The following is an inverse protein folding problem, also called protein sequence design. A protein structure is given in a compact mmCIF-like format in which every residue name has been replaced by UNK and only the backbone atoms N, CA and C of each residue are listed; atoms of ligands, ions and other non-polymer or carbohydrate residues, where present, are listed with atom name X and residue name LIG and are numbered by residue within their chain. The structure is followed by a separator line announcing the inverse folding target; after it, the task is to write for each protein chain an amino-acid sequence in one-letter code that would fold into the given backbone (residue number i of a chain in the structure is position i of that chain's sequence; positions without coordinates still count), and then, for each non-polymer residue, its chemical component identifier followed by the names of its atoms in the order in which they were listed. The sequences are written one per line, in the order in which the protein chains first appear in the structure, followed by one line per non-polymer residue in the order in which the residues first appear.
data_IF_509595080649
#
_entry.id   IF_509595080649
#
_cell.length_a   1.000
_cell.length_b   1.000
_cell.length_c   1.000
_cell.angle_alpha   90.00
_cell.angle_beta   90.00
_cell.angle_gamma   90.00
#
_symmetry.space_group_name_H-M   'P 1'
#
loop_
_entity.id
_entity.type
_entity.pdbx_description
1 polymer ?
#
# COMPACT_ATOMS: atom_id res chain seq x y z
N UNK A 1 15.92 8.53 -12.86
CA UNK A 1 14.70 7.68 -13.43
C UNK A 1 13.09 8.93 -13.60
N UNK A 2 12.62 8.48 -14.61
CA UNK A 2 11.42 9.21 -15.04
C UNK A 2 10.24 8.58 -15.32
N UNK A 3 9.02 8.87 -14.22
CA UNK A 3 7.96 8.14 -14.50
C UNK A 3 7.60 6.75 -13.48
N UNK A 4 6.82 7.50 -12.29
CA UNK A 4 5.94 6.95 -11.30
C UNK A 4 5.28 7.11 -10.74
N UNK A 5 4.04 6.63 -11.00
CA UNK A 5 2.46 6.25 -10.50
C UNK A 5 2.35 5.62 -9.55
N UNK A 6 1.68 6.60 -8.49
CA UNK A 6 1.52 6.37 -7.27
C UNK A 6 0.10 6.19 -7.19
N UNK A 7 -0.60 5.32 -6.56
CA UNK A 7 -1.89 5.32 -6.01
C UNK A 7 -1.85 4.62 -4.36
N UNK A 8 -2.69 6.28 -3.86
CA UNK A 8 -2.23 6.26 -2.11
C UNK A 8 -3.60 6.07 -1.98
N UNK A 9 -4.36 4.65 -1.08
CA UNK A 9 -5.62 4.54 -0.51
C UNK A 9 -5.58 4.67 1.06
N UNK A 10 -5.88 5.91 1.69
CA UNK A 10 -5.61 6.27 2.77
C UNK A 10 -6.85 7.39 3.70
N UNK A 11 -6.98 7.28 4.89
CA UNK A 11 -7.89 8.48 5.16
C UNK A 11 -6.99 9.85 5.46
N UNK A 12 -7.77 10.54 5.29
CA UNK A 12 -7.51 12.13 6.01
C UNK A 12 -8.24 12.32 7.04
N UNK A 13 -7.63 13.38 7.81
CA UNK A 13 -8.50 13.63 9.31
C UNK A 13 -8.16 15.29 9.12
N UNK A 14 -9.34 16.00 9.52
CA UNK A 14 -9.20 17.63 9.42
C UNK A 14 -9.27 17.83 11.02
N UNK A 15 -8.09 18.92 11.62
CA UNK A 15 -8.56 19.36 12.62
C UNK A 15 -8.12 21.09 12.87
N UNK A 16 -8.96 21.25 13.65
CA UNK A 16 -8.86 23.05 13.63
C UNK A 16 -7.67 23.95 13.50
N UNK A 17 -7.16 23.17 14.87
CA UNK A 17 -5.91 24.29 14.33
C UNK A 17 -4.41 23.75 13.78
N UNK A 18 -4.24 22.44 13.44
CA UNK A 18 -3.56 21.47 12.39
C UNK A 18 -3.68 21.61 11.35
N UNK A 19 -4.90 21.93 10.68
CA UNK A 19 -5.40 21.65 9.10
C UNK A 19 -5.72 19.88 9.32
N UNK A 20 -5.32 19.77 8.08
CA UNK A 20 -5.81 18.43 7.33
C UNK A 20 -4.29 17.82 7.21
N UNK A 21 -4.27 16.21 7.66
CA UNK A 21 -3.16 15.08 7.72
C UNK A 21 -4.16 13.79 7.09
N UNK A 22 -3.00 13.57 6.75
CA UNK A 22 -2.62 12.45 5.80
C UNK A 22 -2.78 11.21 7.34
N UNK A 23 -3.14 10.31 6.89
CA UNK A 23 -3.48 9.09 7.85
C UNK A 23 -2.29 7.61 7.07
N UNK A 24 -1.31 7.68 7.57
CA UNK A 24 -0.42 6.70 7.63
C UNK A 24 -0.33 5.84 8.44
N UNK A 25 0.40 4.37 7.91
CA UNK A 25 0.75 3.25 8.87
C UNK A 25 2.15 3.42 9.67
N UNK A 26 1.88 3.30 10.25
CA UNK A 26 3.24 3.03 11.30
C UNK A 26 3.71 1.65 10.97
N UNK A 27 5.13 1.39 11.27
CA UNK A 27 5.49 -0.13 11.36
C UNK A 27 4.81 -1.24 12.19
N UNK A 28 3.96 -0.92 12.81
CA UNK A 28 3.05 -1.66 13.54
C UNK A 28 1.72 -1.38 13.12
N UNK A 29 1.49 -1.04 12.14
CA UNK A 29 0.04 -0.94 11.00
C UNK A 29 -0.86 -0.03 12.45
N UNK A 30 0.02 1.00 13.72
CA UNK A 30 -1.40 1.95 13.91
C UNK A 30 -1.28 3.21 12.97
N UNK A 31 -2.26 3.87 13.13
CA UNK A 31 -2.34 5.10 12.79
C UNK A 31 -1.18 6.22 13.09
N UNK A 32 -0.11 6.41 12.01
CA UNK A 32 0.65 7.94 11.41
C UNK A 32 -0.04 8.69 11.15
N UNK A 33 -0.36 10.03 11.69
CA UNK A 33 -0.81 11.09 10.76
C UNK A 33 0.30 12.27 10.49
N UNK A 34 0.32 12.13 8.90
CA UNK A 34 1.24 13.26 8.43
C UNK A 34 0.66 14.46 7.95
N UNK A 35 0.84 15.36 9.25
CA UNK A 35 0.04 16.81 8.75
C UNK A 35 0.78 17.33 7.79
N UNK A 36 -0.43 18.01 7.43
CA UNK A 36 0.20 19.03 5.74
C UNK A 36 1.69 19.63 6.42
N UNK A 37 1.59 20.71 7.22
CA UNK A 37 2.98 21.00 7.39
C UNK A 37 4.21 20.08 7.40
N UNK A 38 4.10 19.06 8.42
CA UNK A 38 5.32 18.16 8.28
C UNK A 38 5.59 17.26 6.78
N UNK A 39 4.27 16.87 6.44
CA UNK A 39 4.64 16.92 4.81
C UNK A 39 4.82 17.66 3.92
N UNK A 40 4.79 19.15 4.04
CA UNK A 40 5.34 19.81 2.99
C UNK A 40 7.10 19.90 3.29
N UNK A 41 7.26 20.24 4.86
CA UNK A 41 8.71 20.11 5.31
C UNK A 41 9.46 18.96 4.72
N UNK A 42 8.60 17.89 4.69
CA UNK A 42 9.54 16.40 4.34
C UNK A 42 10.18 16.19 2.83
N UNK A 43 8.76 16.92 1.85
CA UNK A 43 8.72 16.58 0.66
C UNK A 43 9.98 17.98 0.32
N UNK A 44 10.07 18.99 1.09
CA UNK A 44 10.99 20.35 0.61
C UNK A 44 12.64 19.29 1.15
N UNK A 45 12.73 18.89 1.67
CA UNK A 45 13.84 18.15 2.67
C UNK A 45 14.88 16.97 1.68
N UNK A 46 13.78 16.42 1.10
CA UNK A 46 14.00 14.76 0.38
C UNK A 46 14.02 15.21 -1.35
N UNK A 47 13.74 16.66 -1.93
CA UNK A 47 14.24 16.78 -3.20
C UNK A 47 12.97 17.09 -4.01
N UNK A 48 11.59 16.92 -3.37
CA UNK A 48 10.33 16.93 -3.90
C UNK A 48 9.88 15.68 -4.55
N UNK A 49 8.81 15.62 -5.38
CA UNK A 49 7.86 14.41 -6.36
C UNK A 49 8.59 14.55 -7.39
N UNK A 50 9.21 14.82 -8.25
CA UNK A 50 9.73 15.22 -9.82
C UNK A 50 9.75 14.01 -10.24
N UNK A 51 10.02 12.68 -9.82
CA UNK A 51 9.63 11.34 -10.52
C UNK A 51 8.24 11.00 -10.50
N UNK A 52 7.32 11.39 -9.59
CA UNK A 52 6.04 10.89 -9.70
C UNK A 52 5.27 11.94 -11.09
N UNK A 53 5.16 11.20 -12.09
CA UNK A 53 4.67 11.71 -12.89
C UNK A 53 2.64 11.51 -12.64
N UNK A 54 2.31 10.55 -11.96
CA UNK A 54 0.93 10.90 -11.40
C UNK A 54 0.43 10.07 -10.21
N UNK A 55 -0.24 11.15 -9.10
CA UNK A 55 -0.43 10.52 -7.91
C UNK A 55 -2.19 10.53 -7.92
N UNK A 56 -2.41 9.28 -7.26
CA UNK A 56 -4.22 9.12 -7.11
C UNK A 56 -4.14 9.08 -5.58
N UNK A 57 -4.88 10.41 -4.98
CA UNK A 57 -4.99 10.21 -3.94
C UNK A 57 -6.68 9.78 -3.61
N UNK A 58 -6.95 8.47 -3.45
CA UNK A 58 -8.07 8.04 -2.88
C UNK A 58 -8.41 8.32 -1.14
N UNK A 59 -8.24 9.20 -1.12
CA UNK A 59 -8.32 9.46 0.07
C UNK A 59 -9.37 10.93 0.16
N UNK A 60 -10.24 10.89 0.94
CA UNK A 60 -11.41 12.31 1.28
C UNK A 60 -10.57 13.37 1.53
N UNK A 61 -11.16 14.18 1.85
CA UNK A 61 -11.14 16.26 1.52
C UNK A 61 -9.29 16.11 1.36
N UNK A 62 -8.81 15.31 0.51
CA UNK A 62 -7.08 15.44 -0.04
C UNK A 62 -7.05 16.87 -1.19
N UNK A 63 -7.48 17.38 -0.91
CA UNK A 63 -7.78 18.62 -1.97
C UNK A 63 -6.86 19.55 -1.68
N UNK A 64 -6.25 19.73 -0.36
CA UNK A 64 -5.01 20.49 0.38
C UNK A 64 -3.92 19.64 0.23
N UNK A 65 -3.99 18.21 0.23
CA UNK A 65 -2.76 17.78 0.56
C UNK A 65 -2.45 17.69 -1.60
N UNK A 66 -3.30 17.78 -2.26
CA UNK A 66 -2.83 17.72 -3.36
C UNK A 66 -2.02 18.95 -4.13
N UNK A 67 -2.76 20.02 -3.67
CA UNK A 67 -2.19 21.24 -3.89
C UNK A 67 -0.55 21.07 -3.51
N UNK A 68 -0.09 20.53 -1.97
CA UNK A 68 0.87 20.55 -1.77
C UNK A 68 2.03 19.25 -2.73
N UNK A 69 1.61 18.28 -2.90
CA UNK A 69 2.18 16.88 -4.02
C UNK A 69 2.49 18.32 -5.19
N UNK A 70 1.47 19.03 -5.56
CA UNK A 70 1.93 19.76 -7.04
C UNK A 70 2.77 20.52 -7.11
N UNK A 71 2.99 21.86 -6.07
CA UNK A 71 3.71 22.40 -5.31
C UNK A 71 5.40 21.91 -5.25
N UNK A 72 5.06 20.42 -4.84
CA UNK A 72 6.55 19.99 -4.17
C UNK A 72 6.90 19.06 -5.86
N UNK A 73 6.63 18.88 -7.24
CA UNK A 73 6.74 18.76 -7.90
C UNK A 73 6.26 17.42 -8.54
N UNK A 74 5.19 17.02 -8.05
CA UNK A 74 4.36 15.73 -8.86
C UNK A 74 3.67 16.45 -9.91
N UNK A 75 3.75 15.79 -11.10
CA UNK A 75 3.44 16.39 -12.50
C UNK A 75 1.65 16.47 -12.79
N UNK A 76 0.99 15.48 -12.19
CA UNK A 76 -0.59 15.51 -12.12
C UNK A 76 -1.07 14.37 -10.80
N UNK A 77 -1.90 15.25 -10.05
CA UNK A 77 -2.92 14.77 -8.89
C UNK A 77 -3.83 14.44 -8.73
N UNK A 78 -4.60 13.41 -9.12
CA UNK A 78 -6.04 13.44 -8.64
C UNK A 78 -6.41 13.12 -6.68
N UNK A 79 -7.25 13.56 -6.65
CA UNK A 79 -8.02 14.39 -5.55
C UNK A 79 -9.41 13.91 -5.52
N UNK A 80 -9.80 14.18 -3.72
CA UNK A 80 -11.34 14.15 -3.64
C UNK A 80 -11.41 15.27 -2.47
N UNK A 81 -12.42 16.40 -2.85
CA UNK A 81 -12.68 17.57 -1.88
C UNK A 81 -13.72 17.02 -0.50
N UNK A 82 -14.60 15.66 -1.07
CA UNK A 82 -15.64 15.75 0.01
C UNK A 82 -15.33 14.67 0.72
N UNK A 83 -16.45 14.24 1.37
CA UNK A 83 -16.87 12.27 1.67
C UNK A 83 -16.39 11.43 0.35
N UNK A 84 -16.25 10.55 0.04
CA UNK A 84 -16.33 9.68 -0.92
C UNK A 84 -16.76 8.31 -0.12
N UNK A 85 -17.76 7.32 -0.94
CA UNK A 85 -17.97 5.71 -0.49
C UNK A 85 -16.50 5.22 -0.99
N UNK A 86 -16.59 4.25 -0.66
CA UNK A 86 -15.30 2.95 -0.88
C UNK A 86 -15.94 2.58 -2.33
N UNK A 87 -17.31 2.19 -2.03
CA UNK A 87 -17.93 1.92 -3.48
C UNK A 87 -17.82 2.59 -4.62
N UNK A 88 -17.90 4.30 -4.59
CA UNK A 88 -17.69 5.27 -5.48
C UNK A 88 -16.12 5.44 -5.73
N UNK A 89 -14.91 5.51 -4.71
CA UNK A 89 -13.67 5.59 -4.75
C UNK A 89 -13.22 3.73 -5.49
N UNK A 90 -14.21 2.99 -5.36
CA UNK A 90 -13.52 1.66 -6.22
C UNK A 90 -14.12 1.62 -7.71
N UNK A 91 -15.26 2.01 -7.99
CA UNK A 91 -15.98 2.47 -9.27
C UNK A 91 -15.10 3.31 -10.30
N UNK A 92 -14.72 4.52 -9.57
CA UNK A 92 -13.49 5.45 -10.15
C UNK A 92 -12.29 4.65 -10.75
N UNK A 93 -11.68 4.59 -9.69
CA UNK A 93 -10.35 3.56 -10.09
C UNK A 93 -10.60 2.32 -10.99
N UNK A 94 -11.53 1.87 -11.03
CA UNK A 94 -11.91 0.73 -12.25
C UNK A 94 -11.71 1.50 -13.29
N UNK A 95 -12.87 2.33 -13.51
CA UNK A 95 -13.11 2.67 -14.80
C UNK A 95 -11.82 3.41 -15.09
N UNK A 96 -11.06 4.40 -14.19
CA UNK A 96 -10.00 5.04 -14.83
C UNK A 96 -8.89 4.35 -14.91
N UNK A 97 -8.72 3.33 -14.34
CA UNK A 97 -7.57 2.50 -14.86
C UNK A 97 -7.79 1.68 -16.09
N UNK A 98 -9.14 1.03 -16.16
CA UNK A 98 -9.61 0.76 -17.39
C UNK A 98 -8.95 1.25 -18.71
N UNK A 99 -9.54 2.32 -18.93
CA UNK A 99 -9.14 3.32 -19.92
C UNK A 99 -7.71 3.58 -19.37
N UNK A 100 -6.79 3.53 -18.83
CA UNK A 100 -5.48 3.73 -18.88
C UNK A 100 -4.80 2.33 -19.79
N UNK A 101 -5.34 1.23 -19.29
CA UNK A 101 -4.91 0.12 -19.87
C UNK A 101 -5.24 0.38 -21.37
N UNK A 102 -6.50 1.05 -21.72
CA UNK A 102 -6.74 1.08 -23.30
C UNK A 102 -5.93 1.95 -23.92
N UNK A 103 -4.98 2.48 -23.42
CA UNK A 103 -3.96 2.88 -24.13
C UNK A 103 -4.03 4.64 -24.13
N UNK A 104 -6.39 5.02 -22.90
CA UNK A 104 -6.44 6.13 -23.35
C UNK A 104 -5.36 7.24 -22.63
N UNK A 105 -5.06 8.40 -23.36
CA UNK A 105 -4.61 9.54 -22.60
C UNK A 105 -4.80 9.91 -21.06
N UNK A 106 -4.05 10.34 -20.28
CA UNK A 106 -5.23 10.22 -18.94
C UNK A 106 -5.69 11.51 -18.63
N UNK A 107 -5.90 13.18 -19.26
CA UNK A 107 -7.42 13.29 -19.23
C UNK A 107 -8.27 12.88 -19.81
N UNK A 108 -8.24 11.77 -20.78
CA UNK A 108 -9.16 10.89 -21.21
C UNK A 108 -9.92 10.10 -20.25
N UNK A 109 -9.46 9.07 -19.49
CA UNK A 109 -9.10 8.24 -18.98
C UNK A 109 -9.88 9.06 -17.44
N UNK A 110 -9.26 10.13 -16.95
CA UNK A 110 -10.09 10.55 -15.98
C UNK A 110 -11.24 11.13 -16.55
N UNK A 111 -11.41 12.39 -17.50
CA UNK A 111 -12.75 12.53 -18.08
C UNK A 111 -14.43 11.14 -18.01
N UNK A 112 -13.90 10.26 -19.10
CA UNK A 112 -14.60 9.01 -19.12
C UNK A 112 -15.03 8.08 -17.46
N UNK A 113 -13.61 8.19 -16.68
CA UNK A 113 -14.07 7.56 -15.07
C UNK A 113 -15.21 8.65 -14.47
N UNK A 114 -14.99 10.03 -14.31
CA UNK A 114 -15.84 10.86 -13.67
C UNK A 114 -17.96 10.22 -14.78
N UNK A 115 -17.74 10.76 -16.33
CA UNK A 115 -18.68 10.47 -16.27
C UNK A 115 -19.62 9.11 -16.39
N UNK A 116 -18.60 8.53 -16.02
CA UNK A 116 -19.36 7.04 -15.72
C UNK A 116 -19.66 6.77 -14.32
N UNK A 117 -19.41 7.37 -13.53
CA UNK A 117 -19.43 7.75 -12.05
C UNK A 117 -21.08 8.36 -12.33
N UNK A 118 -20.89 9.56 -12.95
CA UNK A 118 -22.21 10.57 -13.20
C UNK A 118 -23.92 10.12 -13.41
N UNK A 119 -23.20 9.06 -14.27
CA UNK A 119 -24.80 8.03 -14.82
C UNK A 119 -24.75 7.22 -14.06
N UNK A 120 -24.13 6.86 -13.03
CA UNK A 120 -24.72 5.12 -12.25
C UNK A 120 -25.80 4.87 -11.86
N UNK A 121 -26.13 4.30 -11.88
CA UNK A 121 -27.78 3.58 -11.72
C UNK A 121 -27.61 4.08 -9.70
N UNK A 122 -26.86 3.81 -8.71
CA UNK A 122 -26.82 4.51 -7.60
C UNK A 122 -26.67 5.94 -7.72
N UNK A 123 -27.50 6.73 -6.75
CA UNK A 123 -27.65 7.70 -6.56
C UNK A 123 -26.95 8.35 -6.08
N UNK A 124 -26.10 8.31 -5.01
CA UNK A 124 -25.17 8.57 -3.63
C UNK A 124 -23.71 8.71 -4.71
N UNK A 125 -23.67 7.35 -5.58
CA UNK A 125 -22.11 7.33 -6.88
C UNK A 125 -22.19 8.40 -7.51
N UNK A 126 -23.65 9.14 -8.47
CA UNK A 126 -24.12 9.98 -9.47
C UNK A 126 -23.34 11.22 -8.64
N UNK A 127 -23.67 11.44 -7.23
CA UNK A 127 -23.27 12.73 -7.04
C UNK A 127 -21.78 12.98 -6.38
N UNK A 128 -21.70 11.92 -5.87
CA UNK A 128 -20.25 12.40 -5.44
C UNK A 128 -19.37 11.96 -6.66
N UNK A 129 -19.28 11.85 -8.04
CA UNK A 129 -18.54 11.91 -8.97
C UNK A 129 -18.08 13.59 -9.01
N UNK A 130 -19.00 14.87 -8.89
CA UNK A 130 -18.66 15.74 -8.52
C UNK A 130 -17.93 16.83 -7.86
N UNK A 131 -17.08 15.28 -6.21
CA UNK A 131 -16.27 15.68 -5.70
C UNK A 131 -14.72 15.56 -5.76
N UNK A 132 -14.73 14.45 -7.17
CA UNK A 132 -13.37 13.95 -7.37
C UNK A 132 -12.61 15.38 -8.50
N UNK A 133 -11.11 15.78 -7.76
CA UNK A 133 -10.36 16.99 -8.79
C UNK A 133 -9.31 16.84 -9.29
N UNK A 134 -8.78 17.07 -10.11
CA UNK A 134 -7.64 16.85 -11.27
C UNK A 134 -7.07 17.91 -11.42
N UNK A 135 -5.76 17.86 -10.70
CA UNK A 135 -5.00 18.80 -10.58
C UNK A 135 -3.40 18.52 -11.82
N UNK A 136 -3.04 19.64 -11.77
CA UNK A 136 -1.47 19.73 -12.95
C UNK A 136 -2.15 19.02 -14.22
N UNK A 137 -3.24 19.35 -14.86
CA UNK A 137 -4.22 19.19 -16.39
C UNK A 137 -2.83 19.31 -17.67
N UNK A 138 -2.12 19.80 -17.93
CA UNK A 138 -1.03 20.80 -18.46
C UNK A 138 -0.04 19.70 -19.38
N UNK A 139 -0.58 18.88 -20.64
CA UNK A 139 0.08 18.15 -21.09
C UNK A 139 -0.42 16.43 -20.55
N UNK A 140 -1.58 16.30 -19.91
CA UNK A 140 -2.35 15.57 -19.57
C UNK A 140 -3.14 14.68 -21.12
N UNK A 141 -3.62 15.42 -21.92
CA UNK A 141 -3.65 15.33 -23.30
C UNK A 141 -3.29 14.29 -23.72
N UNK A 142 -1.63 13.98 -23.74
CA UNK A 142 -0.19 13.27 -24.26
C UNK A 142 -0.40 12.43 -23.39
N UNK A 143 -0.41 12.66 -21.86
CA UNK A 143 0.37 11.68 -21.23
C UNK A 143 -0.30 10.17 -21.30
N UNK A 144 0.28 9.21 -21.57
CA UNK A 144 -0.68 7.81 -22.01
C UNK A 144 0.11 6.91 -20.60
N UNK A 145 -0.02 5.60 -20.35
CA UNK A 145 0.72 5.39 -19.63
C UNK A 145 2.03 4.81 -19.65
N UNK A 146 2.66 4.49 -20.65
CA UNK A 146 3.52 4.43 -21.66
C UNK A 146 4.62 5.63 -20.92
N UNK A 147 3.88 6.93 -21.41
CA UNK A 147 4.81 8.05 -20.72
C UNK A 147 4.79 8.64 -19.97
N UNK A 148 3.77 8.21 -18.77
CA UNK A 148 3.58 8.25 -17.00
C UNK A 148 4.56 7.18 -16.75
N UNK A 149 5.04 6.30 -16.93
CA UNK A 149 5.72 5.48 -16.36
C UNK A 149 7.46 5.62 -17.25
N UNK A 150 7.25 6.77 -17.88
CA UNK A 150 9.04 6.57 -19.01
C UNK A 150 9.23 5.70 -19.66
N UNK A 151 8.69 5.21 -20.46
CA UNK A 151 8.68 4.29 -21.28
C UNK A 151 8.76 4.65 -22.70
N UNK A 152 7.73 5.98 -22.49
CA UNK A 152 7.77 7.04 -23.97
C UNK A 152 9.10 7.53 -24.50
N UNK A 153 10.34 7.50 -24.00
CA UNK A 153 11.38 8.09 -24.63
C UNK A 153 12.36 6.73 -25.38
N UNK A 154 12.31 5.44 -24.87
CA UNK A 154 12.99 4.73 -25.62
C UNK A 154 12.91 4.20 -26.73
N UNK A 155 12.05 4.96 -27.89
CA UNK A 155 12.69 4.55 -29.33
C UNK A 155 13.63 4.29 -29.62
N UNK A 156 14.10 3.20 -30.24
CA UNK A 156 15.29 2.47 -31.10
C UNK A 156 16.82 2.63 -31.18
N UNK A 157 17.17 2.21 -30.11
CA UNK A 157 18.18 1.73 -30.09
C UNK A 157 18.44 0.06 -29.34
N UNK A 158 18.70 -0.84 -30.67
CA UNK A 158 18.68 -2.65 -29.96
C UNK A 158 19.92 -2.72 -29.02
N UNK A 159 20.37 -1.81 -28.44
CA UNK A 159 21.25 -1.81 -27.16
C UNK A 159 20.90 -1.65 -25.62
N UNK A 160 20.14 -0.97 -25.13
CA UNK A 160 19.82 -1.12 -23.73
C UNK A 160 19.16 -2.66 -23.25
N UNK A 161 20.30 -3.65 -23.46
CA UNK A 161 20.15 -4.26 -22.15
C UNK A 161 19.67 -3.99 -21.17
N UNK A 162 18.43 -3.75 -20.44
CA UNK A 162 17.99 -3.04 -19.24
C UNK A 162 18.49 -3.01 -18.44
N UNK A 163 19.41 -2.69 -18.27
CA UNK A 163 20.64 -2.43 -16.72
C UNK A 163 19.59 -3.50 -15.85
N UNK A 164 20.30 -3.80 -14.61
CA UNK A 164 19.51 -4.58 -13.53
C UNK A 164 18.67 -3.15 -13.41
N UNK A 165 17.40 -3.48 -13.09
CA UNK A 165 16.86 -2.65 -11.94
C UNK A 165 16.79 -2.55 -10.75
N UNK A 166 17.72 -1.36 -10.41
CA UNK A 166 18.18 -1.28 -9.22
C UNK A 166 16.76 -1.08 -8.51
N UNK A 167 16.51 -1.92 -7.39
CA UNK A 167 15.25 -2.38 -6.84
C UNK A 167 15.40 -0.95 -5.86
N UNK A 168 13.87 -0.74 -6.35
CA UNK A 168 13.86 0.46 -5.31
C UNK A 168 13.50 -0.38 -4.20
N UNK A 169 14.47 0.24 -3.06
CA UNK A 169 14.71 -0.15 -1.51
C UNK A 169 13.67 -0.40 -0.54
N UNK A 170 12.86 -1.24 -0.35
CA UNK A 170 11.49 -1.28 0.22
C UNK A 170 10.32 -1.91 -0.32
N UNK A 171 10.74 -1.82 -1.76
CA UNK A 171 9.09 -2.25 -2.88
C UNK A 171 9.39 -3.61 -3.02
N UNK A 172 8.25 -4.05 -3.11
CA UNK A 172 8.23 -5.53 -3.30
C UNK A 172 7.60 -5.91 -4.72
N UNK A 173 8.52 -6.58 -5.19
CA UNK A 173 7.78 -7.20 -6.47
C UNK A 173 6.69 -7.91 -6.42
N UNK A 174 5.32 -7.34 -7.53
CA UNK A 174 3.79 -8.07 -7.50
C UNK A 174 3.85 -9.63 -7.44
N UNK A 175 4.62 -10.00 -8.79
CA UNK A 175 4.78 -11.19 -8.93
C UNK A 175 5.59 -11.85 -7.68
N UNK A 176 6.12 -11.80 -7.15
CA UNK A 176 6.78 -11.34 -5.68
C UNK A 176 5.90 -11.92 -4.73
N UNK A 177 5.13 -10.92 -4.52
CA UNK A 177 3.75 -10.27 -3.70
C UNK A 177 2.58 -11.47 -3.77
N UNK A 178 2.44 -11.65 -4.95
CA UNK A 178 1.25 -12.59 -5.66
C UNK A 178 1.79 -14.27 -5.02
N UNK A 179 3.39 -14.71 -5.18
CA UNK A 179 3.53 -16.13 -5.10
C UNK A 179 3.47 -16.02 -3.14
N UNK A 180 3.30 -15.24 -2.49
CA UNK A 180 3.23 -15.53 -1.11
C UNK A 180 1.60 -16.46 -0.87
N UNK A 181 2.43 -17.84 0.20
CA UNK A 181 1.18 -19.04 -0.20
C UNK A 181 0.59 -19.01 1.66
N UNK A 182 -0.12 -17.30 1.66
CA UNK A 182 -1.39 -17.36 2.66
C UNK A 182 -2.39 -18.32 2.79
N UNK A 183 -2.90 -18.73 3.56
CA UNK A 183 -4.43 -19.19 3.33
C UNK A 183 -5.13 -17.77 3.41
N UNK A 184 -6.37 -18.22 2.31
CA UNK A 184 -7.28 -17.00 2.13
C UNK A 184 -8.14 -16.32 4.13
N UNK A 185 -7.97 -15.13 3.50
CA UNK A 185 -8.50 -14.18 4.68
C UNK A 185 -9.79 -15.00 5.41
N UNK A 186 -9.84 -14.81 6.51
CA UNK A 186 -11.31 -15.52 6.98
C UNK A 186 -12.60 -14.47 6.50
N UNK A 187 -13.67 -14.81 6.35
CA UNK A 187 -14.72 -14.30 6.32
C UNK A 187 -15.23 -13.57 7.28
N UNK A 188 -15.68 -12.21 7.18
CA UNK A 188 -16.20 -11.36 8.21
C UNK A 188 -15.96 -11.79 9.62
N UNK A 189 -14.53 -11.13 9.50
CA UNK A 189 -13.73 -10.80 10.27
C UNK A 189 -13.91 -9.43 11.10
N UNK A 190 -14.49 -9.35 11.98
CA UNK A 190 -15.22 -8.01 12.40
C UNK A 190 -14.69 -8.08 13.96
N UNK A 191 -14.37 -7.07 14.37
CA UNK A 191 -14.69 -6.29 15.34
C UNK A 191 -13.18 -6.98 16.33
N UNK A 192 -12.21 -7.00 15.91
CA UNK A 192 -10.72 -7.67 16.54
C UNK A 192 -9.38 -6.91 15.93
N UNK A 193 -9.84 -5.87 15.00
CA UNK A 193 -8.71 -5.23 14.52
C UNK A 193 -7.34 -4.24 15.60
N UNK A 194 -8.13 -4.19 16.91
CA UNK A 194 -7.21 -3.65 17.59
C UNK A 194 -6.39 -4.85 18.55
N UNK A 195 -7.08 -6.36 18.72
CA UNK A 195 -6.00 -7.34 18.76
C UNK A 195 -5.21 -7.56 17.87
N UNK A 196 -5.05 -7.39 16.71
CA UNK A 196 -4.20 -7.54 15.39
C UNK A 196 -3.16 -6.62 15.72
N UNK A 197 -3.28 -4.98 16.09
CA UNK A 197 -2.53 -4.08 16.46
C UNK A 197 -1.66 -4.23 17.57
N UNK A 198 -3.16 -4.87 19.12
CA UNK A 198 -1.82 -5.11 20.46
C UNK A 198 -0.86 -6.76 19.97
N UNK A 199 -1.16 -7.22 18.92
CA UNK A 199 -0.23 -8.30 18.63
C UNK A 199 1.26 -7.62 17.85
N UNK A 200 0.43 -7.20 17.16
CA UNK A 200 2.05 -6.57 16.23
C UNK A 200 2.80 -5.61 16.79
N UNK A 201 2.34 -4.82 17.85
CA UNK A 201 2.67 -4.00 18.58
C UNK A 201 4.06 -4.75 19.91
N UNK A 202 3.62 -6.26 19.99
CA UNK A 202 4.15 -7.02 21.28
C UNK A 202 5.28 -7.65 20.94
N UNK A 203 5.26 -7.67 19.34
CA UNK A 203 6.37 -8.31 17.85
C UNK A 203 7.31 -7.12 17.81
N UNK A 204 6.96 -6.23 18.11
CA UNK A 204 7.78 -4.97 17.41
C UNK A 204 8.66 -3.69 17.93
N UNK A 205 9.85 -3.25 17.76
CA UNK A 205 11.37 -2.92 18.55
C UNK A 205 12.05 -4.07 18.56
N UNK A 206 13.23 -3.18 19.49
CA UNK A 206 14.21 -3.76 19.61
C UNK A 206 13.63 -4.86 21.26
N UNK A 207 13.14 -4.33 21.54
CA UNK A 207 12.54 -5.71 23.31
C UNK A 207 10.79 -5.94 22.49
N UNK A 208 11.27 -6.37 21.34
CA UNK A 208 10.05 -7.18 20.79
C UNK A 208 9.94 -8.62 21.44
N UNK A 209 8.81 -9.40 21.55
CA UNK A 209 8.70 -10.49 21.84
C UNK A 209 8.57 -11.34 20.23
N UNK A 210 9.50 -12.31 20.25
CA UNK A 210 10.22 -13.48 19.09
C UNK A 210 8.82 -14.60 19.11
N UNK A 211 8.00 -14.73 20.61
CA UNK A 211 7.17 -15.74 20.44
C UNK A 211 5.92 -15.13 20.92
N UNK A 212 4.39 -15.00 20.89
CA UNK A 212 3.47 -15.17 21.57
C UNK A 212 2.37 -16.40 21.35
N UNK A 213 1.53 -16.34 22.40
CA UNK A 213 0.91 -17.33 22.18
C UNK A 213 -0.24 -17.04 22.55
N UNK A 214 -1.78 -17.51 21.57
CA UNK A 214 -2.41 -16.80 21.39
C UNK A 214 -3.78 -18.07 21.96
N UNK A 215 -4.22 -18.23 23.17
CA UNK A 215 -4.89 -18.93 23.59
C UNK A 215 -6.69 -18.00 23.74
N UNK A 216 -7.51 -19.28 23.89
CA UNK A 216 -8.90 -19.07 24.74
C UNK A 216 -10.03 -20.41 24.08
N UNK A 217 -11.23 -20.29 24.57
CA UNK A 217 -12.27 -20.64 24.16
C UNK A 217 -12.34 -21.41 23.30
N UNK A 218 -12.65 -22.88 23.24
CA UNK A 218 -13.07 -23.71 22.07
C UNK A 218 -14.39 -22.41 20.98
N UNK A 219 -14.12 -22.79 19.78
CA UNK A 219 -14.63 -22.30 18.96
C UNK A 219 -14.39 -20.42 18.49
N UNK A 220 -13.74 -19.60 19.52
CA UNK A 220 -13.61 -18.23 19.94
C UNK A 220 -12.71 -17.61 18.09
N UNK A 221 -12.63 -18.78 17.47
CA UNK A 221 -11.90 -18.46 16.12
C UNK A 221 -10.03 -18.16 16.34
N UNK A 222 -9.64 -18.67 17.19
CA UNK A 222 -8.13 -18.41 17.50
C UNK A 222 -7.78 -18.65 15.78
N UNK A 223 -7.54 -19.80 15.15
CA UNK A 223 -7.13 -20.09 13.61
C UNK A 223 -7.27 -18.82 12.75
N UNK A 224 -8.69 -18.23 13.10
CA UNK A 224 -8.84 -17.37 11.63
C UNK A 224 -8.09 -15.80 11.94
N UNK A 225 -7.91 -15.63 13.66
CA UNK A 225 -7.32 -14.52 13.67
C UNK A 225 -6.41 -14.69 13.61
N UNK A 226 -5.17 -15.96 13.50
CA UNK A 226 -3.93 -16.38 12.88
C UNK A 226 -3.75 -16.10 11.89
N UNK A 227 -4.56 -16.52 11.25
CA UNK A 227 -4.38 -15.85 9.72
C UNK A 227 -4.53 -14.92 9.32
N UNK A 228 -5.53 -14.14 9.92
CA UNK A 228 -5.82 -12.66 9.45
C UNK A 228 -4.60 -11.91 10.05
N UNK A 229 -3.99 -12.36 11.50
CA UNK A 229 -2.72 -11.36 11.39
C UNK A 229 -1.40 -11.87 10.59
N UNK A 230 -1.70 -12.94 10.03
CA UNK A 230 -0.32 -12.82 9.53
C UNK A 230 -0.39 -12.75 8.59
N UNK A 231 -1.85 -12.25 7.40
CA UNK A 231 -2.17 -11.49 6.65
C UNK A 231 -1.66 -9.84 6.56
N UNK A 232 -2.20 -9.88 7.55
CA UNK A 232 -1.81 -8.10 7.88
C UNK A 232 -0.04 -8.42 8.22
N UNK A 233 0.38 -8.94 9.19
CA UNK A 233 1.91 -8.25 9.15
C UNK A 233 2.78 -8.57 8.37
N UNK A 234 2.64 -9.09 6.92
CA UNK A 234 2.87 -9.57 5.85
C UNK A 234 2.59 -8.26 4.97
N UNK A 235 1.91 -7.20 4.84
CA UNK A 235 1.48 -6.37 4.48
C UNK A 235 2.77 -5.68 3.65
N UNK A 236 2.98 -5.47 2.55
CA UNK A 236 4.20 -4.50 2.27
C UNK A 236 4.57 -3.32 3.22
N UNK A 237 5.83 -3.34 3.30
CA UNK A 237 6.32 -2.37 4.90
C UNK A 237 5.85 -2.76 6.24
N UNK A 238 4.89 -3.73 6.88
CA UNK A 238 5.45 -4.36 8.19
C UNK A 238 6.30 -5.21 8.28
N UNK A 239 6.57 -5.73 9.74
CA UNK A 239 6.90 -6.12 10.26
C UNK A 239 7.52 -7.41 9.90
N UNK A 240 6.39 -8.20 9.17
CA UNK A 240 6.88 -9.90 8.44
C UNK A 240 6.80 -9.58 7.40
N UNK A 241 6.96 -8.45 6.28
CA UNK A 241 6.78 -8.14 4.95
C UNK A 241 7.78 -8.82 4.31
N UNK A 242 8.92 -9.56 4.78
CA UNK A 242 9.91 -10.15 3.89
C UNK A 242 9.59 -11.69 3.66
N UNK A 243 8.71 -12.40 4.81
CA UNK A 243 8.67 -13.95 4.55
C UNK A 243 7.20 -13.85 5.89
N UNK A 244 6.23 -14.88 5.81
CA UNK A 244 5.82 -15.67 6.98
C UNK A 244 5.36 -16.95 6.30
N UNK A 245 5.31 -18.06 7.14
CA UNK A 245 4.71 -19.81 7.28
C UNK A 245 3.61 -19.84 8.06
N UNK A 246 2.70 -20.02 7.73
CA UNK A 246 1.49 -20.43 8.49
C UNK A 246 1.37 -22.07 8.54
N UNK A 247 1.62 -22.85 10.03
CA UNK A 247 1.82 -24.03 10.07
C UNK A 247 0.87 -24.58 10.67
N UNK A 248 0.11 -25.78 10.35
CA UNK A 248 -1.07 -26.24 10.91
C UNK A 248 -0.55 -27.71 11.51
N UNK A 249 0.25 -27.58 12.39
CA UNK A 249 -0.01 -28.92 13.13
C UNK A 249 -0.85 -29.47 13.68
N UNK A 250 -1.05 -30.99 13.65
CA UNK A 250 -2.12 -31.76 14.01
C UNK A 250 -1.52 -33.03 14.42
N UNK A 251 -1.26 -33.03 15.93
CA UNK A 251 -0.07 -34.03 16.60
C UNK A 251 -0.73 -34.48 17.64
N UNK A 252 -0.70 -36.14 17.63
CA UNK A 252 -1.32 -36.39 19.08
C UNK A 252 0.06 -36.21 19.64
N UNK A 253 0.90 -35.87 19.44
CA UNK A 253 2.25 -36.20 20.46
C UNK A 253 3.60 -34.36 20.29
N UNK A 254 2.62 -33.46 20.71
CA UNK A 254 3.10 -32.08 20.73
C UNK A 254 4.99 -31.96 20.30
N UNK A 255 5.48 -32.51 21.62
CA UNK A 255 6.88 -32.23 22.01
C UNK A 255 7.49 -32.89 21.01
N UNK A 256 7.22 -34.06 19.80
CA UNK A 256 8.20 -34.73 19.24
C UNK A 256 8.14 -33.44 17.33
N UNK A 257 6.34 -33.12 17.22
CA UNK A 257 6.53 -32.25 16.05
C UNK A 257 7.11 -30.86 16.15
N UNK A 258 7.32 -30.36 17.72
CA UNK A 258 8.00 -28.94 17.71
C UNK A 258 9.21 -29.08 17.57
N UNK A 259 9.77 -30.66 18.16
CA UNK A 259 11.38 -30.71 17.79
C UNK A 259 11.80 -31.08 16.96
N UNK A 260 10.76 -31.41 15.67
CA UNK A 260 11.46 -31.53 14.54
C UNK A 260 11.18 -30.50 13.65
N UNK A 261 10.05 -29.61 14.12
CA UNK A 261 10.30 -27.93 13.20
C UNK A 261 10.94 -27.16 13.79
N UNK A 262 11.88 -27.11 15.23
CA UNK A 262 13.02 -26.33 15.51
C UNK A 262 14.21 -26.84 15.15
N UNK A 263 14.48 -28.26 14.74
CA UNK A 263 15.42 -28.56 13.67
C UNK A 263 15.53 -27.88 11.91
N UNK A 264 14.41 -28.37 11.21
CA UNK A 264 14.38 -27.67 10.20
C UNK A 264 14.01 -25.96 10.11
N UNK A 265 13.65 -25.42 11.04
CA UNK A 265 14.04 -23.66 11.51
C UNK A 265 15.17 -23.58 11.30
N UNK A 266 16.26 -24.09 12.18
CA UNK A 266 17.71 -24.21 12.51
C UNK A 266 17.94 -24.03 11.04
N UNK A 267 17.98 -25.74 9.88
CA UNK A 267 18.99 -25.92 9.25
C UNK A 267 18.50 -24.52 7.96
N UNK A 268 16.80 -24.31 7.95
CA UNK A 268 16.76 -23.40 6.81
C UNK A 268 17.73 -21.96 7.42
N UNK A 269 17.63 -21.82 8.58
CA UNK A 269 18.48 -20.36 9.33
C UNK A 269 20.10 -20.49 8.82
N UNK A 270 20.34 -21.27 9.08
CA UNK A 270 22.10 -21.47 8.28
C UNK A 270 22.20 -21.82 6.85
N UNK A 271 20.87 -21.82 6.02
CA UNK A 271 20.99 -21.76 4.76
C UNK A 271 21.01 -20.20 4.43
N UNK A 272 20.01 -19.68 4.96
CA UNK A 272 19.54 -18.36 4.70
C UNK A 272 20.59 -17.63 5.23
N UNK A 273 22.07 -17.58 5.55
CA UNK A 273 23.00 -17.17 6.15
C UNK A 273 22.69 -16.13 7.24
N UNK A 274 21.42 -16.09 8.10
CA UNK A 274 20.57 -15.30 8.98
C UNK A 274 21.53 -14.82 10.35
N UNK A 275 23.09 -14.81 9.71
CA UNK A 275 24.28 -14.80 10.94
C UNK A 275 25.24 -13.49 10.77
N UNK A 276 25.37 -12.90 9.83
CA UNK A 276 26.73 -12.23 9.68
C UNK A 276 26.22 -11.01 8.89
N UNK A 277 25.31 -10.03 9.94
CA UNK A 277 25.57 -8.51 9.74
C UNK A 277 25.55 -8.33 11.09
N UNK A 278 27.02 -8.05 11.98
CA UNK A 278 26.64 -7.66 13.32
C UNK A 278 28.37 -7.87 14.03
N UNK A 279 29.02 -7.42 14.12
CA UNK A 279 30.12 -7.86 14.27
C UNK A 279 31.46 -7.43 13.96
N UNK A 280 31.84 -6.09 13.21
CA UNK A 280 33.33 -5.57 13.27
C UNK A 280 32.69 -3.98 13.03
N UNK A 281 33.97 -3.46 14.41
CA UNK A 281 34.45 -1.82 14.42
C UNK A 281 32.88 -0.86 14.64
#
# INVERSE_FOLDING_TARGET
RRGLILHLSAHAVRHEERGVGLVLEDPAGGPHILWKRTLEAFLAGSGGLRHVSLLVLSTCYSEELAQVFIEHGCLHVMAARGLVHDTTARRFAQSFYYELALHASLLRAWESAIKALAIDSDTVTAAEAEHFTFYGQKGAEQASVDSLCGVGNLALTPSAVAGPHKPIHNFIDVATFLDFRLPARPERFVGRSQLLHRLARTCYGPNGRRAVVIHGPAGVGKSAFAVEFADFVTAPGRLFSCASLLLRVTTPTLGAAIAGLEEQIEALARQLAVGACGGDG
#
